data_IF_440252995285
#
_entry.id   IF_440252995285
#
_cell.length_a   1.000
_cell.length_b   1.000
_cell.length_c   1.000
_cell.angle_alpha   90.00
_cell.angle_beta   90.00
_cell.angle_gamma   90.00
#
_symmetry.space_group_name_H-M   'P 1'
#
loop_
_entity.id
_entity.type
_entity.pdbx_description
1 polymer ?
#
# COMPACT_ATOMS: atom_id res chain seq x y z
N UNK A 1 -15.14 -4.91 -8.55
CA UNK A 1 -14.74 -5.36 -9.47
C UNK A 1 -13.85 -6.75 -9.43
N UNK A 2 -13.63 -7.66 -10.78
CA UNK A 2 -13.00 -8.75 -10.41
C UNK A 2 -12.09 -8.16 -11.49
N UNK A 3 -10.79 -8.50 -11.57
CA UNK A 3 -9.79 -8.21 -12.50
C UNK A 3 -9.23 -9.77 -12.35
N UNK A 4 -9.33 -10.58 -13.38
CA UNK A 4 -9.27 -12.05 -13.83
C UNK A 4 -7.74 -12.19 -14.40
N UNK A 5 -6.83 -10.72 -14.72
CA UNK A 5 -6.01 -10.76 -15.27
C UNK A 5 -4.68 -9.73 -14.31
N UNK A 6 -5.36 -9.87 -13.34
CA UNK A 6 -4.27 -8.67 -12.11
C UNK A 6 -3.38 -9.64 -11.76
N UNK A 7 -2.11 -8.60 -10.95
CA UNK A 7 -1.61 -9.21 -9.78
C UNK A 7 -2.02 -7.81 -8.43
N UNK A 8 -2.25 -8.79 -7.68
CA UNK A 8 -2.91 -8.13 -6.01
C UNK A 8 -1.35 -7.80 -5.95
N UNK A 9 -1.27 -6.74 -4.81
CA UNK A 9 -0.04 -6.71 -4.15
C UNK A 9 -1.19 -6.69 -2.60
N UNK A 10 -0.11 -7.04 -1.45
CA UNK A 10 -0.68 -7.06 -0.47
C UNK A 10 0.29 -6.76 0.54
N UNK A 11 0.15 -5.67 1.31
CA UNK A 11 0.69 -5.16 2.52
C UNK A 11 -0.11 -4.86 3.62
N UNK A 12 0.41 -5.73 4.71
CA UNK A 12 0.77 -5.78 6.08
C UNK A 12 1.51 -5.35 6.97
N UNK A 13 1.20 -4.49 7.33
CA UNK A 13 2.39 -3.43 8.50
C UNK A 13 1.36 -3.35 9.98
N UNK A 14 2.49 -2.62 10.70
CA UNK A 14 2.41 -1.99 12.25
C UNK A 14 2.91 -0.31 11.77
N UNK A 15 1.54 0.11 12.39
CA UNK A 15 1.53 1.72 12.39
C UNK A 15 2.35 2.34 13.58
N UNK A 16 3.34 3.46 13.61
CA UNK A 16 3.38 3.65 15.04
C UNK A 16 2.11 4.45 15.91
N UNK A 17 1.75 4.26 17.03
CA UNK A 17 0.80 4.80 17.96
C UNK A 17 1.00 6.25 17.49
N UNK A 18 1.59 7.41 17.11
CA UNK A 18 1.69 8.49 17.28
C UNK A 18 1.23 9.13 15.37
N UNK A 19 1.01 7.53 14.66
CA UNK A 19 0.56 8.49 13.46
C UNK A 19 -0.76 7.57 13.33
N UNK A 20 -1.57 6.87 13.86
CA UNK A 20 -3.10 6.07 13.72
C UNK A 20 -4.08 7.04 13.18
N UNK A 21 -4.10 8.51 13.91
CA UNK A 21 -5.19 9.52 13.79
C UNK A 21 -4.49 9.96 12.36
N UNK A 22 -3.42 9.63 12.08
CA UNK A 22 -3.10 10.41 10.76
C UNK A 22 -2.64 9.44 9.23
N UNK A 23 -3.67 8.35 9.68
CA UNK A 23 -3.34 7.31 8.70
C UNK A 23 -4.58 7.45 7.55
N UNK A 24 -5.81 7.67 7.66
CA UNK A 24 -6.78 8.39 6.79
C UNK A 24 -5.92 9.33 5.52
N UNK A 25 -5.63 10.97 6.43
CA UNK A 25 -5.20 11.56 5.22
C UNK A 25 -3.83 11.07 4.74
N UNK A 26 -2.86 10.41 5.32
CA UNK A 26 -1.53 10.00 4.62
C UNK A 26 -1.95 8.88 3.36
N UNK A 27 -3.16 8.04 3.95
CA UNK A 27 -3.49 6.73 3.05
C UNK A 27 -4.38 7.89 1.63
N UNK A 28 -4.80 9.57 2.01
CA UNK A 28 -5.58 9.89 0.46
C UNK A 28 -3.93 10.42 0.24
N UNK A 29 -2.89 10.73 0.49
CA UNK A 29 -1.66 10.99 0.22
C UNK A 29 -0.59 9.76 -0.56
N UNK A 30 -1.02 9.15 -0.54
CA UNK A 30 -0.45 7.81 -0.83
C UNK A 30 -1.65 6.81 -1.76
N UNK A 31 -2.82 7.18 -1.80
CA UNK A 31 -3.74 6.91 -3.18
C UNK A 31 -2.90 7.78 -4.30
N UNK A 32 -2.94 8.99 -4.03
CA UNK A 32 -2.25 10.28 -5.04
C UNK A 32 -0.89 9.72 -5.92
N UNK A 33 0.01 9.64 -4.66
CA UNK A 33 0.97 9.14 -5.47
C UNK A 33 0.71 7.81 -6.25
N UNK A 34 -0.16 6.37 -5.79
CA UNK A 34 0.06 5.25 -7.15
C UNK A 34 -0.37 5.54 -7.69
N UNK A 35 -1.51 6.33 -7.82
CA UNK A 35 -2.22 7.06 -9.19
C UNK A 35 -1.28 6.95 -10.06
N UNK A 36 -0.11 7.86 -9.89
CA UNK A 36 1.10 8.55 -10.89
C UNK A 36 1.60 6.99 -11.39
N UNK A 37 1.47 5.74 -10.78
CA UNK A 37 2.50 4.53 -11.22
C UNK A 37 1.62 4.26 -12.21
N UNK A 38 1.72 3.81 -13.51
CA UNK A 38 0.96 3.48 -14.31
C UNK A 38 0.48 1.62 -14.36
N UNK A 39 -0.67 1.56 -14.32
CA UNK A 39 -0.98 0.05 -14.23
C UNK A 39 -1.38 -0.01 -12.94
N UNK A 40 -1.96 0.72 -12.12
CA UNK A 40 -2.88 1.07 -11.07
C UNK A 40 -3.98 0.92 -11.05
N UNK A 41 -4.72 -0.45 -10.60
CA UNK A 41 -6.39 -0.84 -11.64
C UNK A 41 -7.40 -0.28 -10.10
N UNK A 42 -6.41 -0.41 -8.88
CA UNK A 42 -7.64 0.09 -7.90
C UNK A 42 -6.51 0.03 -6.45
N UNK A 43 -7.11 0.92 -5.28
CA UNK A 43 -6.24 0.84 -4.26
C UNK A 43 -7.34 0.69 -2.74
N UNK A 44 -6.79 -0.21 -2.21
CA UNK A 44 -8.22 -0.51 -0.70
C UNK A 44 -7.47 -0.34 0.02
N UNK A 45 -7.92 0.47 1.57
CA UNK A 45 -6.85 0.58 2.39
C UNK A 45 -7.74 -0.09 3.57
N UNK A 46 -7.07 -0.76 4.97
CA UNK A 46 -8.11 -1.56 5.69
C UNK A 46 -7.67 -0.78 6.92
N UNK A 47 -8.04 -0.25 8.34
CA UNK A 47 -7.64 0.07 9.42
C UNK A 47 -8.39 -1.16 10.74
N UNK A 48 -7.68 -1.39 11.71
CA UNK A 48 -7.92 -2.44 12.37
C UNK A 48 -9.55 -1.69 12.89
N UNK A 49 -10.37 -3.21 13.62
CA UNK A 49 -11.67 -2.12 14.52
C UNK A 49 -11.44 -1.72 15.90
N UNK A 50 -10.15 -2.93 16.31
CA UNK A 50 -10.46 -3.26 18.02
C UNK A 50 -9.30 -2.52 18.12
N UNK A 51 -8.93 -1.60 17.76
CA UNK A 51 -7.86 -0.08 18.21
C UNK A 51 -6.37 -0.98 17.97
N UNK A 52 -6.01 -1.80 17.53
CA UNK A 52 -4.52 -2.41 16.82
C UNK A 52 -4.13 -2.04 16.15
N UNK A 53 -2.39 -2.00 16.07
CA UNK A 53 -1.89 -1.18 15.17
C UNK A 53 -1.43 -1.70 13.74
N UNK A 54 -2.04 -3.13 13.81
CA UNK A 54 -1.92 -3.67 12.04
C UNK A 54 -2.74 -3.43 11.24
N UNK A 55 -2.53 -2.80 10.16
CA UNK A 55 -3.19 -1.99 8.81
C UNK A 55 -2.53 -2.65 7.89
N UNK A 56 -3.62 -3.19 6.33
CA UNK A 56 -3.50 -3.99 5.25
C UNK A 56 -4.03 -2.69 4.08
N UNK A 57 -2.61 -2.95 3.13
CA UNK A 57 -3.52 -2.53 2.40
C UNK A 57 -2.93 -3.29 1.26
N UNK A 58 -4.50 -2.97 0.47
CA UNK A 58 -4.28 -3.84 -0.98
C UNK A 58 -4.26 -3.11 -2.06
N UNK A 59 -3.31 -3.34 -3.40
CA UNK A 59 -3.19 -2.32 -4.24
C UNK A 59 -3.79 -3.41 -5.22
N UNK A 60 -4.32 -3.59 -7.00
CA UNK A 60 -4.62 -4.12 -7.98
C UNK A 60 -3.87 -3.72 -8.92
N UNK A 61 -2.94 -4.18 -9.87
CA UNK A 61 -1.57 -3.85 -10.83
C UNK A 61 -1.98 -4.59 -11.91
N UNK A 62 -2.32 -4.00 -13.04
CA UNK A 62 -2.22 -4.48 -14.19
C UNK A 62 -1.16 -5.93 -14.86
N UNK A 63 -0.27 -5.76 -14.06
CA UNK A 63 0.97 -6.81 -13.93
C UNK A 63 1.88 -6.73 -13.08
N UNK A 64 2.92 -7.58 -13.02
CA UNK A 64 4.01 -7.77 -11.62
C UNK A 64 5.00 -6.55 -12.37
N UNK A 65 5.18 -6.15 -13.09
CA UNK A 65 6.13 -4.91 -13.43
C UNK A 65 5.83 -3.79 -12.85
N UNK A 66 4.51 -3.43 -12.96
CA UNK A 66 3.93 -2.45 -12.42
C UNK A 66 3.66 -2.17 -11.20
N UNK A 67 3.21 -3.46 -10.56
CA UNK A 67 3.37 -3.85 -9.47
C UNK A 67 5.01 -3.30 -8.23
N UNK A 68 5.85 -3.97 -9.14
CA UNK A 68 7.02 -3.69 -9.00
C UNK A 68 7.67 -2.33 -8.87
N UNK A 69 7.61 -2.00 -9.71
CA UNK A 69 7.80 -0.87 -9.90
C UNK A 69 7.26 0.73 -8.43
N UNK A 70 6.34 0.24 -8.26
CA UNK A 70 5.59 0.85 -6.76
C UNK A 70 6.31 0.20 -5.57
N UNK A 71 6.79 -0.98 -5.42
CA UNK A 71 7.26 -1.70 -4.25
C UNK A 71 8.83 -1.33 -4.21
N UNK A 72 9.27 -0.90 -5.21
CA UNK A 72 10.91 -0.57 -5.58
C UNK A 72 11.19 0.95 -5.22
N UNK A 73 10.27 1.52 -5.57
CA UNK A 73 10.20 3.40 -5.31
C UNK A 73 9.66 3.43 -4.27
N UNK A 74 9.12 2.92 -3.27
CA UNK A 74 8.85 2.67 -1.83
C UNK A 74 9.99 2.44 -1.35
N UNK A 75 10.57 1.11 -1.74
CA UNK A 75 11.54 0.47 -1.40
C UNK A 75 13.12 1.71 -1.00
N UNK A 76 13.50 1.98 -2.34
CA UNK A 76 14.51 2.82 -2.64
C UNK A 76 14.23 4.20 -2.06
N UNK A 77 13.06 4.39 -0.76
CA UNK A 77 13.10 5.65 -0.35
C UNK A 77 12.95 7.13 -1.05
N UNK A 78 11.77 6.67 -2.29
CA UNK A 78 11.07 7.90 -2.98
C UNK A 78 10.51 8.69 -2.23
N UNK A 79 10.77 10.30 -2.32
CA UNK A 79 10.65 11.18 -1.17
C UNK A 79 8.77 11.08 -1.26
N UNK A 80 8.10 10.72 -2.69
CA UNK A 80 6.99 10.83 -2.83
C UNK A 80 5.74 9.62 -1.35
N UNK A 81 6.55 8.75 -1.04
CA UNK A 81 6.19 7.97 -0.45
C UNK A 81 6.57 8.19 1.34
N UNK A 82 7.85 9.34 1.75
CA UNK A 82 8.13 9.58 2.66
C UNK A 82 7.18 10.12 3.86
N UNK A 83 6.36 10.68 3.91
CA UNK A 83 5.17 10.82 5.12
C UNK A 83 4.18 9.67 5.34
N UNK A 84 4.27 8.79 4.28
CA UNK A 84 3.67 7.78 4.71
C UNK A 84 4.36 6.54 5.40
N UNK A 85 5.48 6.18 4.54
CA UNK A 85 6.72 5.61 5.19
C UNK A 85 7.29 5.73 6.77
N UNK A 86 6.75 7.48 6.76
CA UNK A 86 7.64 7.95 8.62
C UNK A 86 6.34 7.26 9.31
N UNK A 87 5.45 6.94 8.97
CA UNK A 87 4.10 6.43 10.20
C UNK A 87 4.39 5.13 10.14
N UNK A 88 5.06 4.33 9.31
CA UNK A 88 4.92 2.67 9.29
C UNK A 88 6.25 2.49 10.57
N UNK A 89 6.27 1.43 11.49
CA UNK A 89 6.48 0.72 12.56
C UNK A 89 7.35 -0.37 11.65
N UNK A 90 6.83 -1.00 11.53
CA UNK A 90 7.55 -2.68 10.71
C UNK A 90 6.38 -3.04 9.83
N UNK A 91 7.13 -3.71 8.77
CA UNK A 91 6.02 -4.18 7.45
C UNK A 91 6.43 -5.76 7.19
N UNK A 92 5.46 -6.13 7.55
CA UNK A 92 5.30 -8.23 7.83
C UNK A 92 5.00 -8.60 6.93
N UNK A 93 4.44 -7.62 5.77
CA UNK A 93 3.91 -8.34 4.53
C UNK A 93 4.23 -7.50 3.61
N UNK A 94 5.03 -7.95 2.35
CA UNK A 94 4.95 -7.36 0.69
C UNK A 94 4.68 -8.68 0.22
N UNK A 95 3.40 -8.47 -0.48
CA UNK A 95 3.60 -9.80 -1.75
C UNK A 95 2.56 -9.45 -3.15
N UNK A 96 3.47 -10.18 -3.65
CA UNK A 96 2.42 -10.13 -5.32
C UNK A 96 1.96 -11.33 -5.41
N UNK A 97 0.50 -11.04 -6.01
CA UNK A 97 -0.22 -12.69 -6.03
C UNK A 97 -1.03 -12.44 -7.52
N UNK A 98 -1.07 -14.01 -7.73
CA UNK A 98 -1.92 -13.81 -9.26
C UNK A 98 -3.34 -14.46 -8.28
N UNK A 99 -4.50 -13.99 -9.47
CA UNK A 99 -5.82 -14.70 -9.02
C UNK A 99 -5.68 -16.27 -9.16
N UNK A 100 -6.48 -17.07 -8.84
CA UNK A 100 -6.47 -18.58 -8.41
C UNK A 100 -7.94 -19.32 -9.68
#
# INVERSE_FOLDING_TARGET
>A
MSHPNCVLELAVFTVKPAARERMPALRQQLRAVLADFPGLLDYRAYAPLDGDDQFVDIAYWRDLASAQAAAEAFASGDARFAPYAAAIAELQVMRHLAPA
#
